data_IF_970663247961
#
_entry.id   IF_970663247961
#
_cell.length_a   1.000
_cell.length_b   1.000
_cell.length_c   1.000
_cell.angle_alpha   90.00
_cell.angle_beta   90.00
_cell.angle_gamma   90.00
#
_symmetry.space_group_name_H-M   'P 1'
#
loop_
_entity.id
_entity.type
_entity.pdbx_description
1 polymer ?
#
# COMPACT_ATOMS: atom_id res chain seq x y z
N UNK A 1 5.10 12.89 7.43
CA UNK A 1 4.81 11.61 6.66
C UNK A 1 3.46 11.74 6.68
N UNK A 2 2.61 11.17 5.26
CA UNK A 2 1.30 11.19 5.43
C UNK A 2 0.75 10.24 6.70
N UNK A 3 -0.43 10.91 6.74
CA UNK A 3 -1.30 8.95 7.47
C UNK A 3 -2.06 8.31 6.36
N UNK A 4 -1.64 7.54 6.59
CA UNK A 4 -1.83 6.94 5.39
C UNK A 4 -3.60 6.26 5.10
N UNK A 5 -3.76 5.66 5.64
CA UNK A 5 -5.21 5.62 5.69
C UNK A 5 -5.92 6.67 5.67
N UNK A 6 -6.62 7.33 5.25
CA UNK A 6 -6.90 8.64 5.89
C UNK A 6 -8.24 8.02 5.21
N UNK A 7 -9.57 8.07 6.24
CA UNK A 7 -10.95 8.16 5.89
C UNK A 7 -11.24 6.90 4.85
N UNK A 8 -11.50 6.52 4.02
CA UNK A 8 -12.27 6.55 3.04
C UNK A 8 -11.47 5.71 1.77
N UNK A 9 -11.69 6.22 0.90
CA UNK A 9 -11.02 6.29 -0.17
C UNK A 9 -9.93 6.01 -0.67
N UNK A 10 -9.48 7.07 0.29
CA UNK A 10 -7.68 7.65 -0.06
C UNK A 10 -7.36 6.66 0.76
N UNK A 11 -5.64 6.45 0.54
CA UNK A 11 -4.79 6.12 1.52
C UNK A 11 -3.93 6.83 1.18
N UNK A 12 -2.84 7.44 1.64
CA UNK A 12 -1.69 7.77 1.33
C UNK A 12 -0.81 7.29 2.37
N UNK A 13 0.43 6.40 1.46
CA UNK A 13 1.24 5.88 2.67
C UNK A 13 2.91 5.91 1.76
N UNK A 14 3.61 6.27 3.12
CA UNK A 14 4.83 6.32 2.49
C UNK A 14 5.85 5.10 3.11
N UNK A 15 6.12 4.41 1.33
CA UNK A 15 6.60 2.87 1.57
C UNK A 15 8.25 2.89 1.22
N UNK A 16 8.69 1.88 1.50
CA UNK A 16 10.13 1.94 2.00
C UNK A 16 10.88 1.10 1.35
N UNK A 17 11.83 1.10 0.28
CA UNK A 17 11.97 -0.17 0.26
C UNK A 17 13.15 -0.73 1.26
N UNK A 18 14.24 -0.28 0.87
CA UNK A 18 15.09 -0.33 2.06
C UNK A 18 16.03 0.17 2.40
N UNK A 19 16.77 0.28 3.55
CA UNK A 19 17.67 1.47 3.81
C UNK A 19 19.01 1.27 3.54
N UNK A 20 19.06 -0.02 3.29
CA UNK A 20 20.44 0.17 2.55
C UNK A 20 20.69 0.38 0.48
N UNK A 21 19.48 1.35 -0.04
CA UNK A 21 19.47 1.76 -1.42
C UNK A 21 19.55 2.63 -0.98
N UNK A 22 20.85 3.53 -1.55
CA UNK A 22 21.14 4.94 -1.55
C UNK A 22 20.24 5.53 -2.44
N UNK A 23 19.59 6.80 -1.67
CA UNK A 23 18.70 7.80 -2.67
C UNK A 23 19.46 8.14 -3.97
N UNK A 24 19.00 7.54 -4.75
CA UNK A 24 19.14 8.05 -6.50
C UNK A 24 17.87 8.49 -7.20
N UNK A 25 18.25 9.09 -8.42
CA UNK A 25 17.51 9.95 -9.20
C UNK A 25 16.48 8.73 -9.82
N UNK A 26 15.17 8.53 -9.86
CA UNK A 26 14.51 7.96 -10.76
C UNK A 26 14.18 8.32 -11.49
N UNK A 27 14.69 7.39 -12.61
CA UNK A 27 13.84 7.71 -13.46
C UNK A 27 13.16 6.98 -14.85
N UNK A 28 12.27 7.19 -15.57
CA UNK A 28 11.30 6.53 -16.42
C UNK A 28 11.80 5.07 -16.00
N UNK A 29 12.86 4.85 -16.28
CA UNK A 29 13.33 3.48 -17.05
C UNK A 29 13.11 2.02 -15.26
N UNK A 30 12.78 3.29 -13.95
CA UNK A 30 12.77 2.41 -13.27
C UNK A 30 11.42 2.01 -12.52
N UNK A 31 10.35 2.98 -13.71
CA UNK A 31 9.29 3.18 -13.28
C UNK A 31 8.22 1.64 -13.27
N UNK A 32 8.54 0.82 -14.54
CA UNK A 32 8.09 -0.76 -14.21
C UNK A 32 8.20 -1.34 -13.23
N UNK A 33 9.33 -1.33 -12.67
CA UNK A 33 9.35 -1.95 -11.65
C UNK A 33 9.31 -1.45 -10.39
N UNK A 34 8.74 -0.30 -10.38
CA UNK A 34 8.34 0.47 -9.22
C UNK A 34 6.66 -0.04 -9.15
N UNK A 35 6.23 -0.12 -10.60
CA UNK A 35 4.60 -1.09 -10.51
C UNK A 35 4.13 -2.16 -10.19
N UNK A 36 5.64 -2.82 -10.20
CA UNK A 36 5.61 -4.28 -9.71
C UNK A 36 5.57 -4.34 -8.00
N UNK A 37 6.24 -3.10 -7.34
CA UNK A 37 6.44 -3.10 -6.14
C UNK A 37 5.01 -2.56 -5.69
N UNK A 38 4.74 -1.59 -6.01
CA UNK A 38 3.21 -1.20 -5.83
C UNK A 38 1.97 -1.96 -5.92
N UNK A 39 2.05 -3.04 -6.84
CA UNK A 39 0.49 -4.15 -6.59
C UNK A 39 0.96 -5.02 -5.74
N UNK A 40 2.27 -5.30 -5.24
CA UNK A 40 2.52 -6.46 -4.03
C UNK A 40 1.75 -5.85 -2.89
N UNK A 41 2.67 -4.67 -2.74
CA UNK A 41 2.02 -3.64 -1.23
C UNK A 41 0.82 -3.42 -0.81
N UNK A 42 0.10 -3.22 -2.37
CA UNK A 42 -1.38 -2.44 -1.79
C UNK A 42 -1.83 -3.98 -1.85
N UNK A 43 -1.81 -5.06 -2.56
CA UNK A 43 -2.47 -6.32 -2.57
C UNK A 43 -2.10 -6.92 -0.89
N UNK A 44 -0.70 -6.39 -0.60
CA UNK A 44 -0.88 -7.15 0.84
C UNK A 44 -1.45 -6.28 1.62
N UNK A 45 -1.94 -5.18 1.43
CA UNK A 45 -2.25 -4.09 2.52
C UNK A 45 -3.35 -4.54 2.27
N UNK A 46 -4.67 -4.56 1.27
CA UNK A 46 -5.96 -4.79 1.58
C UNK A 46 -6.30 -5.95 2.15
N UNK A 47 -4.86 -7.60 1.93
CA UNK A 47 -5.32 -8.53 2.63
C UNK A 47 -5.47 -8.57 4.08
N UNK A 48 -4.40 -7.52 4.13
CA UNK A 48 -4.17 -7.21 5.58
C UNK A 48 -5.55 -6.74 6.15
N UNK A 49 -6.24 -5.67 6.12
CA UNK A 49 -7.20 -5.24 6.05
C UNK A 49 -8.56 -6.19 6.20
N UNK A 50 -8.72 -7.13 4.83
CA UNK A 50 -8.96 -8.62 5.12
C UNK A 50 -9.09 -9.39 6.00
N UNK A 51 -8.15 -9.11 6.93
CA UNK A 51 -7.78 -10.17 7.89
C UNK A 51 -7.25 -11.44 7.53
N UNK A 52 -7.06 -11.89 6.08
CA UNK A 52 -6.20 -12.94 5.27
C UNK A 52 -4.67 -12.99 5.42
N UNK A 53 -4.36 -11.75 5.99
CA UNK A 53 -2.51 -12.04 6.34
C UNK A 53 -2.32 -10.93 7.16
N UNK A 54 -0.78 -11.32 7.75
CA UNK A 54 -0.60 -10.99 8.94
C UNK A 54 0.02 -9.52 8.58
N UNK A 55 -0.03 -8.50 9.70
CA UNK A 55 0.43 -7.17 9.40
C UNK A 55 1.95 -7.10 9.33
N UNK A 56 2.32 -7.80 9.85
CA UNK A 56 3.92 -8.12 10.37
C UNK A 56 4.51 -8.55 8.78
N UNK A 57 3.91 -9.19 8.08
CA UNK A 57 4.46 -9.06 6.12
C UNK A 57 4.77 -8.08 5.54
N UNK A 58 4.27 -6.92 6.16
CA UNK A 58 4.12 -5.86 5.50
C UNK A 58 5.60 -4.44 6.21
N UNK A 59 5.99 -5.11 7.34
CA UNK A 59 6.68 -4.00 8.26
C UNK A 59 8.45 -3.80 7.43
N UNK A 60 8.84 -4.87 6.80
CA UNK A 60 9.74 -4.76 5.94
C UNK A 60 9.63 -3.65 4.78
N UNK A 61 8.06 -3.32 3.99
CA UNK A 61 7.91 -2.54 2.75
C UNK A 61 7.93 -1.49 3.21
N UNK A 62 7.56 -0.92 4.71
CA UNK A 62 6.57 0.23 4.60
C UNK A 62 7.03 0.63 5.86
N UNK A 63 7.16 2.19 6.03
CA UNK A 63 7.73 3.34 7.02
C UNK A 63 6.75 2.55 8.32
N UNK A 64 7.18 2.82 9.38
CA UNK A 64 7.04 3.32 10.60
C UNK A 64 5.29 3.38 10.79
N UNK A 65 5.34 4.56 10.39
CA UNK A 65 4.55 4.90 10.86
C UNK A 65 3.04 4.45 9.44
N UNK A 66 3.40 4.35 8.11
CA UNK A 66 2.70 3.16 7.54
C UNK A 66 2.05 2.35 8.36
N UNK A 67 3.24 1.29 8.60
CA UNK A 67 3.00 0.01 9.34
C UNK A 67 2.18 0.13 10.56
N UNK A 68 2.11 1.56 11.47
CA UNK A 68 1.44 1.63 12.25
C UNK A 68 0.28 1.62 12.24
N UNK A 69 -0.21 2.41 10.99
CA UNK A 69 -1.21 2.66 10.75
C UNK A 69 -2.54 1.74 10.03
N UNK A 70 -1.72 0.54 9.57
CA UNK A 70 -1.91 0.01 8.76
C UNK A 70 -2.74 -1.46 10.06
N UNK A 71 -1.54 -1.66 11.01
CA UNK A 71 -2.56 -2.31 12.08
C UNK A 71 -3.50 -1.99 12.65
N UNK A 72 -3.68 -0.84 12.92
CA UNK A 72 -4.69 0.30 13.68
C UNK A 72 -5.95 0.12 12.79
N UNK A 73 -6.06 0.42 12.17
CA UNK A 73 -6.63 0.22 10.94
C UNK A 73 -7.53 -1.26 10.40
N UNK A 74 -6.48 -2.57 10.19
CA UNK A 74 -6.66 -4.21 10.25
C UNK A 74 -7.46 -4.50 11.98
N UNK A 75 -7.13 -3.83 12.95
CA UNK A 75 -7.81 -3.86 14.17
C UNK A 75 -9.29 -3.49 14.37
N UNK A 76 -9.41 -2.38 13.78
CA UNK A 76 -10.44 -1.96 13.32
C UNK A 76 -11.45 -2.59 12.77
N UNK A 77 -10.70 -3.31 11.41
CA UNK A 77 -11.13 -3.91 10.67
C UNK A 77 -12.29 -5.27 11.37
N UNK A 78 -11.35 -5.87 11.92
CA UNK A 78 -11.33 -7.49 12.67
C UNK A 78 -12.47 -7.02 13.31
N UNK A 79 -12.42 -5.80 14.20
CA UNK A 79 -13.90 -6.06 15.55
C UNK A 79 -14.76 -5.83 14.92
N UNK A 80 -14.63 -4.98 13.79
CA UNK A 80 -16.50 -4.45 12.86
C UNK A 80 -16.85 -5.86 13.07
N UNK A 81 -15.81 -6.46 12.24
CA UNK A 81 -16.51 -7.71 11.52
C UNK A 81 -16.89 -8.86 12.84
N UNK A 82 -16.15 -8.98 13.84
CA UNK A 82 -16.46 -9.65 14.67
C UNK A 82 -17.47 -9.00 15.50
N UNK A 83 -18.05 -7.97 15.60
CA UNK A 83 -19.10 -7.62 16.29
C UNK A 83 -20.50 -7.75 14.86
N UNK A 84 -20.01 -8.05 14.01
CA UNK A 84 -21.21 -7.95 13.34
C UNK A 84 -21.71 -9.61 13.13
N UNK A 85 -20.22 -10.32 13.53
CA UNK A 85 -20.41 -11.69 13.29
C UNK A 85 -20.32 -12.65 11.77
N UNK A 86 -19.77 -11.37 11.18
CA UNK A 86 -19.38 -11.59 9.68
C UNK A 86 -18.09 -12.26 9.69
N UNK A 87 -17.83 -13.34 8.42
CA UNK A 87 -16.95 -14.08 8.09
C UNK A 87 -15.64 -12.96 7.82
N UNK A 88 -14.53 -13.57 7.27
CA UNK A 88 -13.10 -13.44 7.32
C UNK A 88 -14.11 -13.43 5.11
N UNK A 89 -13.41 -11.98 4.66
CA UNK A 89 -14.32 -11.69 3.23
C UNK A 89 -13.83 -12.96 2.54
N UNK A 90 -14.19 -13.05 1.35
CA UNK A 90 -13.10 -14.09 0.53
C UNK A 90 -12.99 -13.40 -0.76
N UNK A 91 -13.94 -12.05 -0.75
CA UNK A 91 -13.77 -11.29 -1.99
C UNK A 91 -12.41 -10.78 -1.85
N UNK A 92 -11.57 -10.88 -2.97
CA UNK A 92 -9.84 -10.28 -3.03
C UNK A 92 -10.56 -8.93 -4.11
N UNK A 93 -9.61 -7.97 -3.70
CA UNK A 93 -9.60 -6.54 -4.50
C UNK A 93 -8.88 -7.07 -5.93
N UNK A 94 -9.54 -6.39 -6.62
CA UNK A 94 -8.64 -6.65 -8.00
C UNK A 94 -8.33 -5.29 -8.11
N UNK A 95 -6.86 -5.16 -8.66
CA UNK A 95 -5.81 -4.40 -8.92
C UNK A 95 -6.12 -3.72 -10.50
N UNK A 96 -7.02 -2.41 -10.70
CA UNK A 96 -7.86 -2.24 -12.40
C UNK A 96 -6.77 -1.46 -12.68
N UNK A 97 -6.02 -0.33 -12.47
CA UNK A 97 -4.94 0.49 -12.61
C UNK A 97 -3.96 0.96 -11.97
N UNK A 98 -2.86 1.16 -12.40
CA UNK A 98 -1.78 1.90 -11.22
C UNK A 98 -1.08 3.07 -11.98
N UNK A 99 -1.14 4.34 -11.54
CA UNK A 99 -0.87 5.41 -12.14
C UNK A 99 0.57 5.75 -11.11
N UNK A 100 1.69 5.87 -12.08
CA UNK A 100 2.70 6.26 -11.36
C UNK A 100 3.19 7.30 -11.64
N UNK A 101 4.15 8.31 -10.90
CA UNK A 101 4.67 9.69 -11.56
C UNK A 101 5.90 9.66 -10.55
N UNK A 102 7.17 10.36 -10.94
CA UNK A 102 8.60 10.96 -9.72
C UNK A 102 8.43 12.20 -9.62
N UNK A 103 8.19 12.84 -9.24
CA UNK A 103 7.83 14.43 -8.47
C UNK A 103 9.18 14.66 -8.30
N UNK A 104 9.85 13.51 -7.92
CA UNK A 104 11.47 14.35 -7.30
C UNK A 104 12.11 13.11 -7.50
N UNK A 105 13.52 13.46 -7.19
CA UNK A 105 14.75 12.19 -7.55
C UNK A 105 14.52 11.03 -6.21
N UNK A 106 14.52 9.92 -6.19
CA UNK A 106 14.73 9.18 -5.68
C UNK A 106 12.69 8.87 -5.29
N UNK A 107 11.62 9.71 -5.44
CA UNK A 107 10.64 9.38 -5.04
C UNK A 107 9.13 8.88 -6.19
N UNK A 108 8.87 7.85 -5.85
CA UNK A 108 7.65 7.95 -6.82
C UNK A 108 6.22 7.75 -6.43
N UNK A 109 5.46 8.59 -6.87
CA UNK A 109 4.18 8.64 -5.77
C UNK A 109 3.24 7.49 -7.19
N UNK A 110 2.21 6.91 -6.77
CA UNK A 110 1.45 5.96 -7.20
C UNK A 110 0.10 6.14 -6.67
N UNK A 111 -1.17 6.39 -8.03
CA UNK A 111 -2.31 6.22 -7.74
C UNK A 111 -3.17 4.36 -8.04
N UNK A 112 -3.66 4.06 -7.15
CA UNK A 112 -3.94 2.45 -7.40
C UNK A 112 -5.43 2.60 -7.37
N UNK A 113 -6.09 2.10 -8.69
CA UNK A 113 -7.76 1.60 -8.30
C UNK A 113 -7.75 0.14 -7.82
N UNK A 114 -8.57 -0.07 -6.85
CA UNK A 114 -8.65 -1.22 -6.46
C UNK A 114 -10.19 -2.08 -6.38
N UNK A 115 -10.57 -2.68 -7.09
CA UNK A 115 -12.67 -2.74 -6.76
C UNK A 115 -12.56 -4.42 -6.32
N UNK A 116 -13.49 -4.17 -5.40
CA UNK A 116 -13.36 -5.35 -4.87
C UNK A 116 -15.18 -5.71 -5.22
N UNK A 117 -16.07 -7.03 -5.15
CA UNK A 117 -17.43 -7.00 -5.45
C UNK A 117 -18.28 -5.95 -5.35
N UNK A 118 -18.34 -5.26 -3.98
CA UNK A 118 -19.24 -3.60 -3.88
C UNK A 118 -18.40 -2.60 -3.14
N UNK A 119 -17.24 -2.73 -3.83
CA UNK A 119 -16.58 -1.06 -3.80
C UNK A 119 -15.66 -0.85 -4.58
N UNK A 120 -15.40 0.53 -5.16
CA UNK A 120 -14.16 0.13 -5.78
C UNK A 120 -13.29 1.42 -4.69
N UNK A 121 -12.14 1.39 -4.54
CA UNK A 121 -11.07 2.08 -3.97
C UNK A 121 -9.98 2.81 -4.76
N UNK A 122 -9.56 4.20 -4.03
CA UNK A 122 -8.56 4.76 -5.15
C UNK A 122 -7.44 4.76 -3.56
N UNK A 123 -6.33 4.55 -3.99
CA UNK A 123 -5.74 4.69 -2.92
C UNK A 123 -3.91 4.86 -3.46
N UNK A 124 -3.37 6.16 -2.97
CA UNK A 124 -2.42 6.70 -3.02
C UNK A 124 -1.21 6.19 -1.90
N UNK A 125 -0.39 6.18 -2.69
CA UNK A 125 1.01 5.95 -2.15
C UNK A 125 2.34 6.43 -2.72
N UNK A 126 3.47 6.67 -1.96
CA UNK A 126 4.67 7.15 -2.00
C UNK A 126 5.75 6.49 -1.77
N UNK A 127 6.44 6.23 -2.55
CA UNK A 127 7.62 5.04 -2.23
C UNK A 127 8.72 6.43 -2.51
N UNK A 128 10.10 5.79 -1.27
CA UNK A 128 10.89 6.47 -1.44
C UNK A 128 12.05 5.77 -1.99
N UNK A 129 12.93 6.02 -1.88
CA UNK A 129 14.35 5.37 -2.40
C UNK A 129 14.22 3.84 -2.94
N UNK A 130 13.22 4.18 -4.01
CA UNK A 130 13.31 2.97 -5.26
C UNK A 130 14.01 3.08 -6.05
N UNK A 131 14.66 3.96 -6.11
CA UNK A 131 15.53 4.46 -7.71
C UNK A 131 17.05 3.49 -7.49
N UNK A 132 16.75 2.94 -6.12
CA UNK A 132 18.20 2.13 -5.74
C UNK A 132 18.51 0.84 -5.75
N UNK A 133 16.82 0.11 -6.22
CA UNK A 133 16.03 -1.04 -5.90
C UNK A 133 16.52 -1.71 -7.49
N UNK A 134 16.80 -1.30 -8.74
CA UNK A 134 17.52 -1.24 -9.75
C UNK A 134 18.80 -1.63 -10.28
#
# INVERSE_FOLDING_TARGET
SAPLLRGSEHASAAVRTDAFFAPQRTSAAHLPSAEIFVRNVVRGALEVFAGVREAEQLARWTTEDVYRAVVVRAGLAARARSARRMPVPRDVHEIRSVHLSSPADGVVEATVIAAARTRTRAIALRIEGLAAVL
#
